data_IF_542186027949
#
_entry.id   IF_542186027949
#
_cell.length_a   1.000
_cell.length_b   1.000
_cell.length_c   1.000
_cell.angle_alpha   90.00
_cell.angle_beta   90.00
_cell.angle_gamma   90.00
#
_symmetry.space_group_name_H-M   'P 1'
#
loop_
_entity.id
_entity.type
_entity.pdbx_description
1 polymer ?
#
# COMPACT_ATOMS: atom_id res chain seq x y z
N UNK A 1 21.31 6.96 7.52
CA UNK A 1 21.90 5.19 7.83
C UNK A 1 23.10 4.86 7.91
N UNK A 2 23.42 3.83 8.45
CA UNK A 2 24.10 2.96 8.66
C UNK A 2 24.22 1.98 7.60
N UNK A 3 25.59 1.57 6.88
CA UNK A 3 25.81 1.08 5.48
C UNK A 3 24.77 -0.38 5.81
N UNK A 4 25.24 -1.18 7.41
CA UNK A 4 24.79 -2.31 7.46
C UNK A 4 23.57 -2.72 7.56
N UNK A 5 22.38 -1.50 7.25
CA UNK A 5 20.64 -2.28 6.99
C UNK A 5 20.51 -2.45 5.87
N UNK A 6 21.21 -1.83 4.90
CA UNK A 6 21.09 -1.93 3.34
C UNK A 6 21.63 -3.02 3.18
N UNK A 7 22.74 -3.20 3.54
CA UNK A 7 23.65 -4.90 3.56
C UNK A 7 22.33 -6.00 3.70
N UNK A 8 22.39 -5.67 5.06
CA UNK A 8 20.96 -6.80 5.68
C UNK A 8 19.89 -7.13 4.99
N UNK A 9 19.23 -6.37 4.06
CA UNK A 9 18.22 -6.43 3.22
C UNK A 9 18.55 -6.54 1.80
N UNK A 10 19.35 -6.39 1.34
CA UNK A 10 20.00 -6.39 -0.25
C UNK A 10 20.21 -7.66 0.13
N UNK A 11 20.61 -9.22 1.13
CA UNK A 11 20.85 -10.30 1.10
C UNK A 11 19.86 -11.14 1.78
N UNK A 12 18.50 -10.40 1.86
CA UNK A 12 17.23 -11.20 2.09
C UNK A 12 17.00 -11.63 1.10
N UNK A 13 16.57 -12.60 0.55
CA UNK A 13 16.29 -13.34 -0.81
C UNK A 13 14.33 -13.50 -0.70
N UNK A 14 13.69 -13.33 0.33
CA UNK A 14 12.05 -13.40 0.17
C UNK A 14 11.84 -12.40 0.71
N UNK A 15 10.44 -11.46 0.22
CA UNK A 15 9.55 -11.04 0.75
C UNK A 15 9.38 -11.66 2.55
N UNK A 16 9.18 -12.81 2.38
CA UNK A 16 8.85 -13.07 3.91
C UNK A 16 10.27 -12.70 5.07
N UNK A 17 11.15 -12.70 4.44
CA UNK A 17 12.23 -12.44 5.62
C UNK A 17 12.10 -10.81 5.77
N UNK A 18 11.73 -10.06 4.65
CA UNK A 18 11.79 -8.72 4.91
C UNK A 18 10.59 -7.91 5.62
N UNK A 19 9.96 -8.71 5.70
CA UNK A 19 8.69 -8.72 6.85
C UNK A 19 9.16 -8.88 8.16
N UNK A 20 9.70 -9.49 8.23
CA UNK A 20 10.07 -11.06 9.21
C UNK A 20 10.99 -9.71 10.19
N UNK A 21 12.39 -9.32 9.39
CA UNK A 21 13.02 -7.90 9.85
C UNK A 21 12.08 -6.84 9.92
N UNK A 22 11.37 -6.39 9.50
CA UNK A 22 10.76 -5.52 9.59
C UNK A 22 9.52 -4.81 10.70
N UNK A 23 9.07 -6.29 11.30
CA UNK A 23 8.35 -6.68 12.17
C UNK A 23 8.82 -6.25 13.31
N UNK A 24 10.01 -7.09 13.29
CA UNK A 24 10.98 -7.11 14.43
C UNK A 24 11.83 -6.27 15.14
N UNK A 25 11.88 -5.08 14.07
CA UNK A 25 12.78 -4.10 14.25
C UNK A 25 11.52 -3.10 14.75
N UNK A 26 10.38 -2.57 14.09
CA UNK A 26 9.47 -1.92 14.50
C UNK A 26 7.81 -2.78 14.54
N UNK A 27 7.86 -2.88 15.63
CA UNK A 27 6.55 -4.02 16.40
C UNK A 27 5.32 -3.25 15.95
N UNK A 28 4.25 -3.61 15.66
CA UNK A 28 3.08 -3.01 15.04
C UNK A 28 3.15 -1.87 13.99
N UNK A 29 4.88 -1.61 13.58
CA UNK A 29 4.34 -0.62 12.26
C UNK A 29 3.58 -1.04 11.20
N UNK A 30 3.95 -2.69 10.58
CA UNK A 30 2.89 -2.86 9.34
C UNK A 30 1.27 -3.66 10.30
N UNK A 31 0.20 -2.74 9.67
CA UNK A 31 -1.41 -3.34 10.20
C UNK A 31 -1.66 -4.20 9.83
N UNK A 32 -1.76 -4.15 8.10
CA UNK A 32 -2.30 -5.33 7.43
C UNK A 32 -2.12 -5.04 6.24
N UNK A 33 -2.22 -6.01 5.02
CA UNK A 33 -1.87 -6.46 3.89
C UNK A 33 -3.13 -7.07 3.49
N UNK A 34 -3.45 -6.13 2.10
CA UNK A 34 -4.50 -6.18 0.92
C UNK A 34 -4.17 -6.47 -0.26
N UNK A 35 -5.00 -7.50 -0.82
CA UNK A 35 -4.78 -8.02 -2.35
C UNK A 35 -5.23 -6.85 -3.09
N UNK A 36 -5.84 -5.91 -2.97
CA UNK A 36 -5.87 -5.57 -4.62
C UNK A 36 -6.88 -3.81 -4.11
N UNK A 37 -6.88 -2.80 -5.03
CA UNK A 37 -7.66 -1.08 -4.72
C UNK A 37 -8.92 -2.03 -5.01
N UNK A 38 -10.15 -1.13 -3.89
CA UNK A 38 -11.74 -1.59 -4.84
C UNK A 38 -11.83 -1.53 -6.06
N UNK A 39 -12.59 -1.83 -6.83
CA UNK A 39 -13.01 -1.56 -8.24
C UNK A 39 -13.83 -0.29 -8.42
N UNK A 40 -14.27 0.01 -7.26
CA UNK A 40 -14.48 1.61 -7.70
C UNK A 40 -13.76 2.52 -7.90
N UNK A 41 -12.35 2.57 -7.68
CA UNK A 41 -11.38 3.57 -8.21
C UNK A 41 -10.36 2.56 -9.20
N UNK A 42 -10.75 2.28 -10.29
CA UNK A 42 -9.90 1.23 -11.27
C UNK A 42 -8.58 1.82 -11.51
N UNK A 43 -8.46 3.26 -11.97
CA UNK A 43 -6.93 4.09 -12.03
C UNK A 43 -6.33 3.61 -10.99
N UNK A 44 -6.52 3.45 -9.52
CA UNK A 44 -5.74 3.22 -8.59
C UNK A 44 -5.12 1.58 -9.30
N UNK A 45 -5.42 0.81 -9.65
CA UNK A 45 -5.47 -0.60 -9.65
C UNK A 45 -4.54 -0.62 -11.05
N UNK A 46 -4.96 0.69 -12.03
CA UNK A 46 -3.74 0.71 -12.90
C UNK A 46 -2.77 0.45 -12.86
N UNK A 47 -2.77 2.38 -12.07
CA UNK A 47 -1.54 2.97 -12.10
C UNK A 47 -0.23 2.11 -11.01
N UNK A 48 -0.50 1.02 -10.26
CA UNK A 48 -0.30 0.13 -9.35
C UNK A 48 0.40 -0.61 -10.64
N UNK A 49 -0.62 -1.61 -11.45
CA UNK A 49 -0.03 -2.59 -12.39
C UNK A 49 0.85 -1.77 -13.54
N UNK A 50 0.77 -0.41 -13.73
CA UNK A 50 1.67 0.39 -14.73
C UNK A 50 3.06 0.40 -13.77
N UNK A 51 3.37 0.85 -12.43
CA UNK A 51 4.44 1.13 -11.82
C UNK A 51 5.07 -0.55 -11.73
N UNK A 52 4.65 -1.32 -11.27
CA UNK A 52 4.91 -3.04 -10.95
C UNK A 52 5.26 -2.87 -12.58
N UNK A 53 4.67 -3.00 -13.79
CA UNK A 53 5.49 -3.54 -15.24
C UNK A 53 6.65 -2.51 -15.38
N UNK A 54 6.72 -1.50 -14.95
CA UNK A 54 8.06 -0.62 -15.36
C UNK A 54 9.07 -1.04 -14.15
N UNK A 55 8.43 -1.48 -13.28
CA UNK A 55 9.84 -1.86 -12.47
C UNK A 55 10.34 -3.60 -12.73
N UNK A 56 9.80 -3.98 -13.34
CA UNK A 56 10.07 -5.49 -13.95
C UNK A 56 9.12 -6.47 -12.47
N UNK A 57 8.48 -6.08 -11.55
CA UNK A 57 8.03 -7.03 -10.57
C UNK A 57 6.70 -7.05 -11.05
N UNK A 58 6.00 -8.23 -10.28
CA UNK A 58 4.86 -8.87 -10.09
C UNK A 58 3.81 -7.46 -9.18
N UNK A 59 2.61 -7.42 -9.49
CA UNK A 59 1.73 -7.09 -8.41
C UNK A 59 2.11 -7.41 -6.92
N UNK A 60 1.88 -7.38 -6.03
CA UNK A 60 1.90 -8.08 -4.89
C UNK A 60 1.28 -7.92 -3.60
N UNK A 61 1.24 -7.14 -2.34
CA UNK A 61 -0.31 -6.73 -1.82
C UNK A 61 0.21 -5.54 -1.32
N UNK A 62 -1.27 -4.71 -1.08
CA UNK A 62 -0.95 -3.09 -0.31
C UNK A 62 -0.34 -2.91 0.99
N UNK A 63 0.30 -2.74 1.73
CA UNK A 63 0.77 -2.46 3.07
C UNK A 63 0.04 -1.70 3.38
N UNK A 64 -0.60 -1.85 4.61
CA UNK A 64 -1.16 -0.21 5.64
C UNK A 64 -0.25 -0.49 6.48
N UNK A 65 0.48 0.59 6.98
CA UNK A 65 1.30 0.90 7.84
C UNK A 65 0.43 1.72 8.77
N UNK A 66 1.13 1.69 10.32
CA UNK A 66 0.49 2.93 11.29
C UNK A 66 1.01 4.50 10.63
N UNK A 67 2.01 4.76 10.62
CA UNK A 67 2.42 6.15 9.73
C UNK A 67 3.96 6.17 9.73
N UNK A 68 4.44 7.06 8.79
CA UNK A 68 6.15 6.84 9.00
C UNK A 68 6.68 7.53 10.27
N UNK A 69 7.31 7.41 10.92
CA UNK A 69 8.28 8.11 12.40
C UNK A 69 9.10 8.70 11.76
N UNK A 70 10.17 7.73 11.34
CA UNK A 70 11.51 8.21 11.06
C UNK A 70 12.01 7.76 9.31
N UNK A 71 12.89 8.46 9.35
CA UNK A 71 13.83 8.19 7.52
C UNK A 71 13.75 7.18 7.02
N UNK A 72 14.08 5.83 8.29
CA UNK A 72 14.73 4.13 8.04
C UNK A 72 13.15 3.47 7.49
N UNK A 73 11.79 4.29 8.30
CA UNK A 73 10.52 3.45 7.69
C UNK A 73 10.40 3.76 5.75
N UNK A 74 10.64 5.21 5.67
CA UNK A 74 10.39 5.74 4.61
C UNK A 74 11.00 4.79 3.39
N UNK A 75 12.85 4.33 3.90
CA UNK A 75 13.03 3.55 3.42
C UNK A 75 13.12 2.62 2.88
N UNK A 76 12.21 1.59 3.90
CA UNK A 76 11.66 0.27 4.25
C UNK A 76 10.63 0.09 3.31
N UNK A 77 9.57 1.68 3.13
CA UNK A 77 8.49 1.32 2.15
C UNK A 77 8.95 1.36 0.39
N UNK A 78 10.02 2.21 0.27
CA UNK A 78 10.67 2.88 -1.07
C UNK A 78 11.09 1.32 -1.87
N UNK A 79 11.75 0.21 -0.69
CA UNK A 79 12.10 -0.95 -1.11
C UNK A 79 10.86 -1.81 -1.52
N UNK A 80 9.69 -2.18 -0.33
CA UNK A 80 8.74 -2.67 -0.42
C UNK A 80 8.22 -2.10 -1.81
N UNK A 81 8.25 -0.81 -2.68
CA UNK A 81 7.82 -0.52 -3.60
C UNK A 81 8.51 -1.13 -4.80
N UNK A 82 9.74 -1.04 -4.74
CA UNK A 82 11.00 -1.60 -5.21
C UNK A 82 10.46 -3.44 -5.84
N UNK A 83 9.77 -3.71 -4.42
CA UNK A 83 9.58 -5.33 -5.26
C UNK A 83 8.11 -5.48 -5.52
N UNK A 84 7.58 -4.31 -5.65
CA UNK A 84 5.88 -4.49 -6.31
C UNK A 84 4.75 -4.54 -5.05
N UNK A 85 5.46 -4.08 -4.20
CA UNK A 85 4.47 -3.36 -3.11
C UNK A 85 3.22 -2.50 -2.86
N UNK A 86 2.71 -1.80 -2.47
CA UNK A 86 2.45 -0.72 -2.27
C UNK A 86 1.85 -0.20 -0.33
N UNK A 87 3.09 0.56 -0.13
CA UNK A 87 2.95 1.05 0.83
C UNK A 87 1.89 2.23 1.33
N UNK A 88 0.96 1.99 2.27
CA UNK A 88 -0.10 3.31 2.72
C UNK A 88 0.20 3.36 3.88
N UNK A 89 -0.10 4.41 4.06
CA UNK A 89 -0.77 4.61 6.09
C UNK A 89 -2.24 4.24 6.46
N UNK A 90 -2.63 3.76 7.45
CA UNK A 90 -3.77 3.77 7.53
C UNK A 90 -5.20 4.98 7.72
N UNK A 91 -4.39 6.16 7.29
CA UNK A 91 -4.89 7.39 6.92
C UNK A 91 -4.92 7.41 5.20
N UNK A 92 -4.55 6.80 4.55
CA UNK A 92 -4.69 7.03 3.54
C UNK A 92 -5.65 6.01 2.88
N UNK A 93 -5.70 4.56 3.19
CA UNK A 93 -6.48 3.47 2.91
C UNK A 93 -6.91 2.86 3.98
N UNK A 94 -8.68 2.45 3.79
CA UNK A 94 -9.16 1.75 4.54
C UNK A 94 -9.65 0.66 4.03
N UNK A 95 -9.31 -0.75 4.68
CA UNK A 95 -9.96 -2.10 4.38
C UNK A 95 -11.30 -2.16 4.33
N UNK A 96 -11.79 -2.13 2.71
CA UNK A 96 -13.36 -2.93 3.17
C UNK A 96 -13.35 -4.05 4.31
N UNK A 97 -14.75 -3.57 4.73
CA UNK A 97 -15.26 -4.56 5.94
C UNK A 97 -15.31 -5.87 5.10
N UNK A 98 -15.72 -6.22 3.83
CA UNK A 98 -16.87 -7.24 3.58
C UNK A 98 -15.53 -8.09 2.47
N UNK A 99 -14.77 -7.39 1.76
CA UNK A 99 -14.17 -7.99 0.24
C UNK A 99 -12.64 -7.68 0.77
N UNK A 100 -12.25 -6.83 1.84
CA UNK A 100 -11.02 -6.61 2.27
C UNK A 100 -9.85 -5.63 1.39
N UNK A 101 -10.53 -5.09 0.36
CA UNK A 101 -10.04 -4.60 -1.27
C UNK A 101 -10.13 -3.03 -0.09
N UNK A 102 -8.98 -2.34 -0.72
CA UNK A 102 -8.02 -1.29 -0.40
C UNK A 102 -9.01 0.02 -0.79
N UNK A 103 -9.42 0.79 -0.06
CA UNK A 103 -10.91 2.00 -0.60
C UNK A 103 -9.66 3.64 0.08
N UNK A 104 -9.91 4.16 -0.77
CA UNK A 104 -9.36 5.91 -0.54
C UNK A 104 -9.72 6.05 0.60
N UNK A 105 -8.89 7.03 1.95
CA UNK A 105 -9.69 7.90 2.32
C UNK A 105 -10.58 8.74 1.98
N UNK A 106 -11.33 9.37 2.68
CA UNK A 106 -12.16 10.64 1.79
C UNK A 106 -11.75 12.22 1.07
N UNK A 107 -10.34 12.42 2.17
CA UNK A 107 -9.43 13.37 1.83
C UNK A 107 -8.65 13.02 0.12
N UNK A 108 -8.11 11.53 -0.14
CA UNK A 108 -7.97 10.97 -0.93
C UNK A 108 -9.24 11.16 -2.31
N UNK A 109 -10.47 10.89 -1.94
CA UNK A 109 -11.03 10.61 -2.96
C UNK A 109 -11.80 12.14 -2.97
N UNK A 110 -11.73 13.45 -2.62
CA UNK A 110 -12.05 14.98 -2.57
C UNK A 110 -11.39 15.00 -3.62
N UNK A 111 -9.64 14.52 -3.62
CA UNK A 111 -8.94 15.46 -4.39
C UNK A 111 -8.61 14.19 -5.50
N UNK A 112 -9.05 13.38 -6.17
CA UNK A 112 -9.25 12.63 -7.35
C UNK A 112 -10.53 13.45 -7.98
N UNK A 113 -11.11 13.49 -7.09
CA UNK A 113 -13.00 14.01 -7.80
C UNK A 113 -12.35 15.27 -8.61
N UNK A 114 -12.06 16.39 -8.02
CA UNK A 114 -11.18 17.97 -8.22
C UNK A 114 -10.37 17.63 -9.48
N UNK A 115 -9.35 16.31 -9.83
CA UNK A 115 -8.68 16.36 -10.73
C UNK A 115 -9.43 15.68 -11.95
N UNK A 116 -10.78 15.84 -12.09
CA UNK A 116 -11.53 14.76 -12.69
C UNK A 116 -11.25 13.39 -12.98
N UNK A 117 -10.58 12.64 -11.73
CA UNK A 117 -11.12 11.17 -11.83
C UNK A 117 -12.34 10.53 -11.76
N UNK A 118 -12.52 9.59 -12.54
CA UNK A 118 -13.51 9.19 -12.82
C UNK A 118 -13.59 7.78 -11.05
N UNK A 119 -14.71 8.78 -10.17
CA UNK A 119 -14.53 8.26 -9.00
C UNK A 119 -16.21 7.78 -8.54
N UNK A 120 -16.41 7.47 -7.57
CA UNK A 120 -18.09 7.28 -7.24
C UNK A 120 -18.57 8.73 -7.06
N UNK A 121 -19.61 8.49 -6.99
CA UNK A 121 -20.60 9.82 -6.71
C UNK A 121 -20.94 10.32 -5.47
N UNK A 122 -20.19 9.24 -4.34
CA UNK A 122 -20.18 9.84 -2.55
C UNK A 122 -19.04 8.61 -2.26
N UNK A 123 -18.14 9.17 -1.48
CA UNK A 123 -17.85 8.48 -0.84
C UNK A 123 -18.05 7.75 0.00
N UNK A 124 -17.35 6.06 0.27
CA UNK A 124 -18.04 5.17 1.81
C UNK A 124 -16.85 4.45 1.98
N UNK A 125 -17.00 3.94 3.30
CA UNK A 125 -15.99 3.28 3.86
C UNK A 125 -15.95 1.59 3.54
N UNK A 126 -17.08 1.15 2.35
CA UNK A 126 -17.20 -0.08 1.90
C UNK A 126 -16.88 0.11 0.37
N UNK A 127 -16.89 -1.01 -0.57
CA UNK A 127 -17.10 -1.07 -1.77
C UNK A 127 -18.50 -0.95 -2.01
N UNK A 128 -18.76 -0.13 -3.68
CA UNK A 128 -20.11 -0.37 -3.66
C UNK A 128 -20.33 -1.19 -3.97
N UNK A 129 -20.01 -2.49 -4.64
CA UNK A 129 -20.87 -4.18 -5.11
C UNK A 129 -20.93 -4.46 -3.72
N UNK A 130 -20.84 -4.69 -2.54
CA UNK A 130 -20.37 -4.65 -1.00
C UNK A 130 -21.43 -4.73 -0.57
N UNK A 131 -22.17 -3.77 -0.38
CA UNK A 131 -23.75 -3.13 -0.34
C UNK A 131 -24.75 -3.71 -0.76
N UNK A 132 -24.37 -4.71 -1.84
CA UNK A 132 -25.49 -5.76 -2.08
C UNK A 132 -25.71 -6.79 -1.15
#
# INVERSE_FOLDING_TARGET
>A
MSDSTFEEIRNLKTLGEIYELIKGKYPGWIMDALDSYSSDYPQLQKNWKIIADLSKNQIQKIIIVKNFENDEQHTYAELLSSMGFVVRTQYELYPCSVCKSAIPSENIYIKMKEHGINVPEKWKKKCVRCYS
#
